data_IF_338066506715
#
_entry.id   IF_338066506715
#
_cell.length_a   1.000
_cell.length_b   1.000
_cell.length_c   1.000
_cell.angle_alpha   90.00
_cell.angle_beta   90.00
_cell.angle_gamma   90.00
#
_symmetry.space_group_name_H-M   'P 1'
#
loop_
_entity.id
_entity.type
_entity.pdbx_description
1 polymer ?
#
# COMPACT_ATOMS: atom_id res chain seq x y z
N UNK A 1 -0.02 19.52 -14.32
CA UNK A 1 -1.35 18.54 -14.16
C UNK A 1 -1.18 18.21 -13.11
N UNK A 2 -2.29 18.68 -11.62
CA UNK A 2 -2.61 18.29 -10.36
C UNK A 2 -2.70 16.33 -10.14
N UNK A 3 -1.78 16.08 -9.81
CA UNK A 3 -1.84 14.69 -9.24
C UNK A 3 -2.97 14.87 -7.94
N UNK A 4 -3.97 14.08 -8.60
CA UNK A 4 -5.24 13.51 -7.46
C UNK A 4 -4.31 12.40 -6.21
N UNK A 5 -3.71 12.90 -4.87
CA UNK A 5 -3.31 12.76 -4.33
C UNK A 5 -4.57 11.36 -3.43
N UNK A 6 -4.12 10.10 -3.53
CA UNK A 6 -4.81 9.20 -3.14
C UNK A 6 -4.25 8.77 -1.22
N UNK A 7 -5.08 8.95 -0.49
CA UNK A 7 -4.49 7.83 1.09
C UNK A 7 -4.24 6.62 0.85
N UNK A 8 -3.58 5.81 1.55
CA UNK A 8 -3.72 4.55 1.68
C UNK A 8 -4.09 3.97 2.46
N UNK A 9 -4.76 2.75 1.96
CA UNK A 9 -6.51 2.38 2.56
C UNK A 9 -5.81 0.62 3.19
N UNK A 10 -7.22 0.66 4.14
CA UNK A 10 -6.95 -0.51 5.46
C UNK A 10 -7.57 -1.92 4.46
N UNK A 11 -7.80 -2.74 5.02
CA UNK A 11 -8.62 -3.80 4.28
C UNK A 11 -9.91 -3.67 3.79
N UNK A 12 -10.39 -2.81 4.48
CA UNK A 12 -12.00 -2.31 4.21
C UNK A 12 -12.02 -1.35 3.22
N UNK A 13 -10.74 -0.56 2.44
CA UNK A 13 -11.02 0.34 1.79
C UNK A 13 -11.48 1.70 2.05
N UNK A 14 -11.20 1.97 3.93
CA UNK A 14 -10.74 2.83 4.62
C UNK A 14 -9.57 3.67 4.84
N UNK A 15 -9.70 4.99 4.06
CA UNK A 15 -7.97 5.60 4.14
C UNK A 15 -7.30 5.69 5.93
N UNK A 16 -6.48 5.11 5.55
CA UNK A 16 -5.63 4.76 7.04
C UNK A 16 -5.19 6.47 7.71
N UNK A 17 -5.49 6.76 8.84
CA UNK A 17 -4.96 7.51 9.53
C UNK A 17 -3.81 7.96 9.32
N UNK A 18 -2.65 9.60 8.94
CA UNK A 18 -1.59 9.89 8.72
C UNK A 18 -0.80 9.49 7.61
N UNK A 19 -1.90 8.78 6.83
CA UNK A 19 -1.17 8.63 5.57
C UNK A 19 -0.85 9.18 4.51
N UNK A 20 0.74 9.38 4.08
CA UNK A 20 1.21 10.77 3.41
C UNK A 20 1.24 9.63 2.00
N UNK A 21 0.99 11.00 1.04
CA UNK A 21 1.06 9.89 -0.82
C UNK A 21 2.29 9.14 -0.75
N UNK A 22 1.98 8.03 -1.26
CA UNK A 22 3.45 6.91 -1.46
C UNK A 22 3.78 7.67 -2.73
N UNK A 23 5.15 7.52 -2.88
CA UNK A 23 5.90 7.63 -3.94
C UNK A 23 5.28 6.73 -5.07
N UNK A 24 5.43 7.45 -6.21
CA UNK A 24 5.16 6.63 -7.94
C UNK A 24 5.55 5.35 -7.79
N UNK A 25 6.83 4.90 -7.55
CA UNK A 25 7.29 3.68 -7.10
C UNK A 25 6.69 2.62 -6.10
N UNK A 26 6.61 3.26 -4.83
CA UNK A 26 5.50 2.74 -3.76
C UNK A 26 4.28 2.05 -4.03
N UNK A 27 3.52 3.07 -4.74
CA UNK A 27 1.94 2.86 -4.89
C UNK A 27 1.62 2.23 -6.21
N UNK A 28 2.89 1.61 -7.49
CA UNK A 28 2.61 0.65 -7.96
C UNK A 28 2.90 -0.23 -7.48
N UNK A 29 3.87 -0.37 -6.52
CA UNK A 29 4.11 -1.76 -6.16
C UNK A 29 3.10 -2.36 -5.01
N UNK A 30 2.85 -1.31 -4.54
CA UNK A 30 1.49 -1.53 -3.37
C UNK A 30 0.36 -2.05 -4.31
N UNK A 31 -0.21 -1.36 -5.14
CA UNK A 31 -1.54 -2.40 -6.45
C UNK A 31 -0.74 -3.04 -6.59
N UNK A 32 0.14 -3.62 -7.41
CA UNK A 32 0.58 -5.10 -8.08
C UNK A 32 0.81 -6.09 -6.74
N UNK A 33 1.08 -5.65 -5.48
CA UNK A 33 0.85 -6.86 -4.68
C UNK A 33 -0.44 -7.09 -3.95
N UNK A 34 -1.52 -6.42 -4.36
CA UNK A 34 -2.67 -6.54 -3.85
C UNK A 34 -3.49 -6.97 -4.85
N UNK A 35 -3.25 -7.01 -6.92
CA UNK A 35 -3.52 -7.82 -7.77
C UNK A 35 -3.04 -9.51 -7.44
N UNK A 36 -2.07 -9.78 -6.88
CA UNK A 36 -1.81 -10.60 -6.35
C UNK A 36 -2.19 -11.51 -5.36
N UNK A 37 -2.35 -10.35 -4.47
CA UNK A 37 -3.38 -11.14 -2.90
C UNK A 37 -4.73 -11.42 -3.42
N UNK A 38 -5.38 -10.55 -4.15
CA UNK A 38 -6.84 -11.25 -4.72
C UNK A 38 -6.59 -12.49 -5.70
N UNK A 39 -5.85 -12.45 -6.34
CA UNK A 39 -5.54 -13.86 -7.71
C UNK A 39 -5.18 -14.95 -6.38
N UNK A 40 -4.28 -14.88 -5.10
CA UNK A 40 -4.00 -15.89 -4.54
C UNK A 40 -5.15 -16.68 -3.32
N UNK A 41 -6.13 -15.23 -3.30
CA UNK A 41 -7.53 -15.81 -2.42
C UNK A 41 -8.39 -16.42 -3.50
N UNK A 42 -8.30 -16.08 -4.83
CA UNK A 42 -9.04 -16.74 -5.87
C UNK A 42 -8.94 -18.09 -6.14
N UNK A 43 -7.53 -18.12 -5.91
CA UNK A 43 -6.70 -19.83 -6.06
C UNK A 43 -6.98 -20.19 -4.94
N UNK A 44 -7.43 -20.10 -3.81
CA UNK A 44 -7.32 -20.85 -2.64
C UNK A 44 -6.39 -20.93 -1.71
N UNK A 45 -5.59 -19.80 -1.87
CA UNK A 45 -4.02 -20.04 -1.25
C UNK A 45 -4.43 -18.66 -0.18
N UNK A 46 -5.53 -18.82 0.56
CA UNK A 46 -5.52 -17.54 2.08
C UNK A 46 -4.14 -17.08 2.82
N UNK A 47 -3.75 -18.25 3.03
CA UNK A 47 -2.31 -17.88 4.12
C UNK A 47 -1.37 -16.68 2.87
N UNK A 48 -1.18 -17.46 1.90
CA UNK A 48 -0.25 -16.23 0.90
C UNK A 48 -1.17 -15.20 1.05
N UNK A 49 -2.52 -15.15 0.49
CA UNK A 49 -3.39 -13.79 0.20
C UNK A 49 -3.08 -12.48 1.16
N UNK A 50 -3.32 -13.37 2.38
CA UNK A 50 -3.15 -12.52 3.62
C UNK A 50 -1.45 -11.76 3.78
N UNK A 51 -0.28 -12.88 4.00
CA UNK A 51 1.02 -12.58 3.73
C UNK A 51 1.48 -10.94 2.73
N UNK A 52 0.63 -11.32 1.31
CA UNK A 52 0.59 -10.71 0.45
C UNK A 52 0.26 -9.37 0.53
N UNK A 53 -0.92 -9.00 1.31
CA UNK A 53 -1.72 -7.88 1.95
C UNK A 53 -0.75 -6.88 2.55
N UNK A 54 -0.69 -7.93 3.83
CA UNK A 54 0.51 -7.03 4.92
C UNK A 54 1.53 -6.22 4.23
N UNK A 55 2.01 -7.37 3.38
CA UNK A 55 3.25 -6.22 2.62
C UNK A 55 2.71 -5.58 1.50
N UNK A 56 1.70 -5.24 1.06
CA UNK A 56 1.20 -4.02 0.77
C UNK A 56 1.35 -3.13 1.61
N UNK A 57 0.53 -3.47 2.56
CA UNK A 57 0.38 -2.68 3.60
C UNK A 57 1.43 -1.83 4.45
N UNK A 58 2.54 -2.84 4.43
CA UNK A 58 3.96 -2.42 5.05
C UNK A 58 4.19 -1.57 4.42
N UNK A 59 4.42 -1.59 2.86
CA UNK A 59 5.04 -0.77 2.02
C UNK A 59 4.42 0.70 1.85
N UNK A 60 3.17 0.55 2.13
CA UNK A 60 2.58 2.03 2.02
C UNK A 60 2.91 2.49 3.71
N UNK A 61 3.13 2.04 4.33
CA UNK A 61 3.61 2.40 5.93
C UNK A 61 4.65 3.27 5.63
N UNK A 62 5.84 2.26 5.08
CA UNK A 62 7.23 2.90 5.32
C UNK A 62 7.63 3.86 4.18
N UNK A 63 6.99 3.77 3.38
CA UNK A 63 7.04 4.78 1.97
C UNK A 63 6.49 6.19 3.01
N UNK A 64 5.53 6.64 3.56
CA UNK A 64 5.29 7.71 4.41
C UNK A 64 5.65 7.69 5.06
N UNK A 65 6.89 7.44 5.89
CA UNK A 65 7.48 7.33 6.93
C UNK A 65 9.07 7.72 6.39
N UNK A 66 9.53 7.39 5.42
CA UNK A 66 10.93 7.61 4.46
C UNK A 66 10.75 9.00 4.12
N UNK A 67 9.15 9.54 3.26
CA UNK A 67 8.97 10.65 2.86
C UNK A 67 8.76 11.74 4.10
N UNK A 68 8.44 11.36 5.27
CA UNK A 68 8.58 12.26 6.48
C UNK A 68 10.18 12.66 6.78
N UNK A 69 10.72 11.79 7.12
CA UNK A 69 12.02 11.90 7.69
C UNK A 69 12.99 12.74 6.76
N UNK A 70 12.81 12.53 4.99
CA UNK A 70 13.12 13.12 4.06
C UNK A 70 12.39 14.67 4.13
N UNK A 71 11.58 15.26 4.20
CA UNK A 71 11.21 16.62 4.54
C UNK A 71 11.63 17.27 5.57
N UNK A 72 12.01 16.51 6.43
CA UNK A 72 12.63 17.04 7.59
C UNK A 72 14.28 17.50 7.48
N UNK A 73 14.85 17.05 6.76
CA UNK A 73 16.50 17.55 6.08
C UNK A 73 16.03 18.55 5.18
#
# INVERSE_FOLDING_TARGET
MRRKIRPGHDLFGHPLPGTLPLSEESDRLSRALRGLSEDAFHHGYGQSACLIELAANYIEMESARLDQLRRRR
#
